data_IF_086208179892
#
_entry.id   IF_086208179892
#
_cell.length_a   1.000
_cell.length_b   1.000
_cell.length_c   1.000
_cell.angle_alpha   90.00
_cell.angle_beta   90.00
_cell.angle_gamma   90.00
#
_symmetry.space_group_name_H-M   'P 1'
#
loop_
_entity.id
_entity.type
_entity.pdbx_description
1 polymer ?
#
# COMPACT_ATOMS: atom_id res chain seq x y z
N UNK A 1 -13.78 -2.99 -7.03
CA UNK A 1 -12.80 -3.97 -6.73
C UNK A 1 -13.29 -4.49 -5.07
N UNK A 2 -12.40 -5.80 -4.82
CA UNK A 2 -13.17 -6.08 -3.25
C UNK A 2 -11.63 -5.68 -2.64
N UNK A 3 -11.83 -4.83 -1.08
CA UNK A 3 -10.83 -4.81 -0.62
C UNK A 3 -10.78 -4.96 0.65
N UNK A 4 -10.00 -5.51 2.10
CA UNK A 4 -10.29 -5.80 3.15
C UNK A 4 -10.17 -4.49 3.81
N UNK A 5 -10.68 -3.59 4.76
CA UNK A 5 -11.01 -2.25 5.09
C UNK A 5 -11.78 -2.59 6.79
N UNK A 6 -10.70 -1.79 7.51
CA UNK A 6 -11.31 -1.45 8.88
C UNK A 6 -11.41 -0.32 9.52
N UNK A 7 -12.50 0.08 10.47
CA UNK A 7 -12.86 1.50 10.73
C UNK A 7 -12.38 1.57 12.19
N UNK A 8 -12.16 0.66 13.02
CA UNK A 8 -11.73 0.72 14.18
C UNK A 8 -10.05 -0.39 14.31
N UNK A 9 -9.65 0.39 15.31
CA UNK A 9 -8.08 -0.40 16.02
C UNK A 9 -9.27 -1.82 16.63
N UNK A 10 -8.57 -2.89 16.24
CA UNK A 10 -8.39 -3.85 16.96
C UNK A 10 -7.90 -4.14 18.36
N UNK A 11 -9.12 -4.19 19.31
CA UNK A 11 -8.68 -4.81 20.71
C UNK A 11 -8.35 -6.25 21.09
N UNK A 12 -6.98 -7.03 21.57
CA UNK A 12 -6.74 -7.79 22.27
C UNK A 12 -6.50 -9.21 21.23
N UNK A 13 -6.00 -8.21 19.93
CA UNK A 13 -5.83 -8.42 18.71
C UNK A 13 -6.83 -9.68 17.98
N UNK A 14 -7.85 -8.94 18.31
CA UNK A 14 -9.15 -9.62 17.73
C UNK A 14 -9.14 -8.64 16.14
N UNK A 15 -8.52 -9.31 15.25
CA UNK A 15 -8.68 -8.52 13.78
C UNK A 15 -9.89 -9.12 13.16
N UNK A 16 -10.52 -10.06 13.08
CA UNK A 16 -11.64 -10.71 12.53
C UNK A 16 -12.48 -9.84 12.70
N UNK A 17 -12.83 -9.43 14.08
CA UNK A 17 -13.86 -8.59 14.18
C UNK A 17 -14.05 -7.15 13.86
N UNK A 18 -12.79 -6.68 13.26
CA UNK A 18 -12.67 -5.50 12.83
C UNK A 18 -12.33 -5.21 10.92
N UNK A 19 -11.74 -6.29 10.66
CA UNK A 19 -11.84 -6.43 9.36
C UNK A 19 -13.06 -7.35 8.53
N UNK A 20 -13.04 -6.14 7.35
CA UNK A 20 -14.77 -6.08 6.39
C UNK A 20 -14.40 -6.27 4.88
N UNK A 21 -14.77 -7.46 4.28
CA UNK A 21 -14.34 -7.41 3.05
C UNK A 21 -15.51 -6.27 2.69
N UNK A 22 -15.46 -5.44 1.61
CA UNK A 22 -15.91 -3.96 1.02
C UNK A 22 -15.76 -4.55 -0.74
N UNK A 23 -16.60 -3.56 -1.28
CA UNK A 23 -16.79 -3.28 -2.57
C UNK A 23 -16.02 -1.95 -2.37
N UNK A 24 -15.25 -1.49 -3.17
CA UNK A 24 -14.76 0.49 -3.21
C UNK A 24 -14.65 0.13 -4.70
N UNK A 25 -14.98 1.42 -4.58
CA UNK A 25 -14.13 2.07 -6.40
C UNK A 25 -12.59 1.72 -6.88
N UNK A 26 -12.82 1.39 -7.66
CA UNK A 26 -11.56 1.46 -8.48
C UNK A 26 -10.61 2.90 -8.24
N UNK A 27 -9.08 2.54 -7.93
CA UNK A 27 -8.76 3.79 -7.73
C UNK A 27 -7.76 4.16 -9.11
N UNK A 28 -7.85 5.71 -9.19
CA UNK A 28 -7.50 6.36 -10.05
C UNK A 28 -6.20 6.95 -9.98
N UNK A 29 -5.21 7.05 -11.04
CA UNK A 29 -4.00 7.00 -10.88
C UNK A 29 -3.58 8.81 -10.60
N UNK A 30 -2.95 9.27 -9.65
CA UNK A 30 -2.93 11.23 -9.48
C UNK A 30 -1.56 10.57 -10.84
N UNK A 31 -1.07 12.23 -10.98
CA UNK A 31 0.09 12.20 -12.21
C UNK A 31 1.56 11.64 -11.88
N UNK A 32 1.56 11.01 -10.54
CA UNK A 32 2.88 10.67 -10.05
C UNK A 32 2.22 8.85 -9.76
N UNK A 33 1.49 8.79 -10.19
CA UNK A 33 1.13 7.46 -9.17
C UNK A 33 0.99 6.55 -10.48
N UNK A 34 0.76 5.39 -9.65
CA UNK A 34 0.47 3.85 -10.86
C UNK A 34 -0.52 3.44 -10.21
N UNK A 35 -1.15 2.76 -11.18
CA UNK A 35 -2.48 1.70 -10.35
C UNK A 35 -1.61 0.23 -11.49
N UNK A 36 -2.12 -0.80 -10.45
CA UNK A 36 -1.51 -2.26 -11.02
C UNK A 36 -2.81 -3.11 -10.13
N UNK A 37 -3.39 -4.07 -11.25
CA UNK A 37 -3.97 -5.49 -10.59
C UNK A 37 -3.36 -5.88 -9.82
N UNK A 38 -3.72 -6.96 -8.72
CA UNK A 38 -2.42 -7.19 -7.88
C UNK A 38 -2.87 -8.91 -8.60
N UNK A 39 -1.98 -9.64 -8.11
CA UNK A 39 -1.71 -10.77 -8.79
C UNK A 39 -0.89 -11.52 -7.31
N UNK A 40 -0.85 -11.05 -6.67
CA UNK A 40 -0.14 -11.88 -5.59
C UNK A 40 0.10 -10.51 -4.08
N UNK A 41 -0.41 -11.12 -3.11
CA UNK A 41 0.35 -10.43 -1.81
C UNK A 41 0.60 -10.84 -0.70
N UNK A 42 1.53 -10.53 -0.26
CA UNK A 42 1.65 -11.01 1.29
C UNK A 42 1.65 -10.17 2.31
N UNK A 43 1.55 -11.23 3.75
CA UNK A 43 1.49 -10.43 5.13
C UNK A 43 2.76 -10.08 5.60
N UNK A 44 2.75 -8.78 5.87
CA UNK A 44 3.41 -8.18 7.03
C UNK A 44 3.20 -7.73 8.13
N UNK A 45 4.08 -7.79 9.28
CA UNK A 45 4.03 -7.64 10.43
C UNK A 45 3.51 -6.12 10.68
N UNK A 46 3.93 -4.96 9.75
CA UNK A 46 3.00 -4.05 9.60
C UNK A 46 1.55 -3.75 9.44
N UNK A 47 1.18 -4.87 9.10
CA UNK A 47 -0.35 -5.11 9.19
C UNK A 47 -1.17 -5.35 10.42
N UNK A 48 -0.11 -6.07 11.07
CA UNK A 48 -0.68 -5.87 12.68
C UNK A 48 -0.77 -4.82 13.23
N UNK A 49 0.37 -4.23 13.01
CA UNK A 49 0.15 -2.96 14.18
C UNK A 49 -0.25 -1.71 13.47
N UNK A 50 -0.71 -1.31 12.30
CA UNK A 50 -1.94 -0.74 11.44
C UNK A 50 -3.08 -1.27 12.00
N UNK A 51 -3.35 -2.48 12.22
CA UNK A 51 -4.66 -2.71 13.09
C UNK A 51 -4.82 -2.54 14.29
N UNK A 52 -3.97 -2.89 14.95
CA UNK A 52 -3.63 -2.11 16.51
C UNK A 52 -3.76 -1.14 16.58
N UNK A 53 -3.38 -0.32 15.44
CA UNK A 53 -2.98 1.39 15.94
C UNK A 53 -1.74 1.30 16.61
N UNK A 54 -0.60 0.51 17.11
CA UNK A 54 0.11 0.57 17.72
C UNK A 54 1.59 -0.13 17.35
N UNK A 55 2.86 0.26 17.62
CA UNK A 55 3.19 1.95 17.49
C UNK A 55 2.70 2.55 16.08
N UNK A 56 2.28 1.85 15.38
CA UNK A 56 1.96 2.86 14.17
C UNK A 56 0.15 2.52 14.16
N UNK A 57 0.05 4.54 13.84
CA UNK A 57 -1.33 4.52 14.24
C UNK A 57 -1.61 5.16 12.13
N UNK A 58 -2.66 4.43 11.89
CA UNK A 58 -3.12 4.90 10.62
C UNK A 58 -4.17 5.51 10.82
N UNK A 59 -4.70 6.36 9.41
CA UNK A 59 -6.25 6.76 9.21
C UNK A 59 -7.26 6.01 9.19
N UNK A 60 -8.11 6.39 9.72
CA UNK A 60 -9.32 5.39 9.40
C UNK A 60 -10.22 5.98 8.48
N UNK A 61 -11.22 5.30 7.93
CA UNK A 61 -11.05 3.89 7.47
C UNK A 61 -9.80 3.58 6.92
N UNK A 62 -9.09 2.25 6.91
CA UNK A 62 -8.14 1.76 6.10
C UNK A 62 -8.33 0.63 5.32
N UNK A 63 -7.36 0.64 4.13
CA UNK A 63 -7.35 -0.49 3.46
C UNK A 63 -5.85 -1.59 4.20
N UNK A 64 -6.36 -3.00 4.09
CA UNK A 64 -5.18 -3.38 4.93
C UNK A 64 -4.45 -4.00 3.52
N UNK A 65 -2.99 -4.29 4.12
CA UNK A 65 -2.06 -4.59 2.92
C UNK A 65 -0.67 -3.49 2.76
N UNK A 66 0.05 -4.14 2.73
CA UNK A 66 1.22 -2.95 2.40
C UNK A 66 2.32 -4.11 0.84
N UNK A 67 2.78 -5.52 1.25
CA UNK A 67 2.83 -6.06 -0.02
C UNK A 67 2.43 -6.38 -1.26
N UNK A 68 2.25 -6.12 -2.11
CA UNK A 68 1.70 -6.23 -3.63
C UNK A 68 2.73 -6.67 -4.61
N UNK A 69 2.23 -7.59 -5.60
CA UNK A 69 2.70 -7.91 -6.82
C UNK A 69 2.08 -7.67 -8.07
N UNK A 70 1.61 -7.42 -9.07
CA UNK A 70 1.19 -7.35 -9.61
C UNK A 70 1.50 -6.96 -11.51
N UNK A 71 0.32 -6.50 -12.23
CA UNK A 71 0.77 -6.08 -13.53
C UNK A 71 0.01 -4.62 -13.65
N UNK A 72 0.76 -4.00 -14.30
CA UNK A 72 0.18 -2.18 -14.35
C UNK A 72 -0.88 -1.81 -15.20
N UNK A 73 -1.72 -1.13 -14.86
CA UNK A 73 -3.30 -0.74 -15.45
C UNK A 73 -3.60 0.20 -15.92
N UNK A 74 -2.65 1.17 -15.05
CA UNK A 74 -2.82 3.03 -15.11
C UNK A 74 -2.20 3.10 -15.16
N UNK A 75 -1.34 4.48 -15.27
CA UNK A 75 -0.52 5.23 -15.09
C UNK A 75 -0.66 6.92 -15.18
N UNK A 76 0.18 7.70 -14.19
CA UNK A 76 0.09 8.77 -14.21
C UNK A 76 0.62 9.81 -15.23
N UNK A 77 0.44 10.97 -15.55
CA UNK A 77 0.74 11.91 -17.12
C UNK A 77 2.46 12.14 -16.62
N UNK A 78 2.68 12.31 -15.32
CA UNK A 78 4.46 12.24 -14.77
C UNK A 78 5.23 11.25 -14.65
N UNK A 79 4.43 9.70 -14.93
CA UNK A 79 5.56 8.61 -15.19
C UNK A 79 5.78 8.40 -16.12
N UNK A 80 6.98 8.04 -16.21
CA UNK A 80 7.86 7.73 -17.13
C UNK A 80 8.88 6.65 -16.96
N UNK A 81 8.92 5.64 -15.98
CA UNK A 81 9.76 4.63 -16.26
C UNK A 81 9.14 3.34 -16.43
N UNK A 82 7.40 3.57 -15.99
CA UNK A 82 7.01 2.67 -15.79
C UNK A 82 5.41 2.89 -16.88
N UNK A 83 4.99 1.39 -17.77
CA UNK A 83 4.41 1.71 -18.44
C UNK A 83 2.86 0.57 -18.54
N UNK A 84 2.11 0.81 -18.98
CA UNK A 84 0.77 -0.41 -18.96
C UNK A 84 1.36 -1.62 -19.25
N UNK A 85 0.93 -2.56 -18.48
CA UNK A 85 1.60 -3.84 -19.01
C UNK A 85 2.37 -4.87 -18.48
N UNK A 86 3.61 -3.89 -17.44
CA UNK A 86 4.98 -3.91 -17.22
C UNK A 86 4.47 -4.31 -15.44
N UNK A 87 5.23 -5.73 -15.18
CA UNK A 87 5.32 -6.58 -13.78
C UNK A 87 5.69 -5.90 -12.83
N UNK A 88 5.04 -5.01 -11.98
CA UNK A 88 5.63 -4.32 -10.52
C UNK A 88 5.31 -5.06 -9.66
N UNK A 89 6.90 -4.78 -8.73
CA UNK A 89 5.86 -5.65 -6.96
C UNK A 89 6.01 -3.86 -6.12
N UNK A 90 5.42 -3.53 -4.95
CA UNK A 90 4.81 -2.68 -4.58
C UNK A 90 6.61 -2.59 -3.09
N UNK A 91 6.78 -0.98 -3.20
CA UNK A 91 7.92 -0.86 -2.21
C UNK A 91 7.17 -0.25 -0.99
N UNK A 92 7.25 -0.72 0.17
CA UNK A 92 6.32 -0.77 1.14
C UNK A 92 6.97 0.84 1.67
N UNK A 93 7.91 1.35 1.73
CA UNK A 93 7.82 2.42 2.08
C UNK A 93 7.90 3.49 0.65
N UNK A 94 7.27 5.03 1.51
CA UNK A 94 7.01 5.87 0.76
C UNK A 94 7.89 7.28 1.07
N UNK A 95 8.68 7.70 -0.24
CA UNK A 95 9.89 8.64 0.37
C UNK A 95 9.11 10.17 -0.66
N UNK A 96 9.21 11.27 -0.63
CA UNK A 96 9.58 12.15 -1.45
C UNK A 96 10.57 12.40 -2.19
N UNK A 97 11.73 11.57 -2.35
CA UNK A 97 12.54 11.15 -2.69
C UNK A 97 13.92 12.67 -3.26
N UNK A 98 13.58 13.85 -2.83
CA UNK A 98 14.00 15.15 -2.91
C UNK A 98 14.74 15.45 -1.70
N UNK A 99 14.28 14.83 -0.53
CA UNK A 99 15.23 15.42 0.73
C UNK A 99 16.73 14.46 0.61
N UNK A 100 17.44 14.93 1.23
CA UNK A 100 18.94 14.07 1.61
C UNK A 100 18.62 13.12 2.22
N UNK A 101 18.12 12.97 3.21
CA UNK A 101 17.78 12.40 4.63
C UNK A 101 16.74 10.86 4.15
N UNK A 102 16.38 10.92 3.01
CA UNK A 102 15.37 10.38 2.86
C UNK A 102 15.54 9.53 1.44
N UNK A 103 16.54 10.28 0.80
CA UNK A 103 17.11 9.40 -0.46
C UNK A 103 18.06 8.25 -0.01
N UNK A 104 19.03 8.82 1.30
CA UNK A 104 20.13 7.93 1.81
C UNK A 104 19.55 6.62 2.48
N UNK A 105 18.33 7.31 3.03
CA UNK A 105 17.45 5.73 4.05
C UNK A 105 17.21 5.03 3.02
N UNK A 106 16.39 5.53 1.65
CA UNK A 106 15.81 4.47 0.94
C UNK A 106 16.62 4.19 -0.04
N UNK A 107 17.71 4.88 -0.31
CA UNK A 107 18.74 4.04 -1.21
C UNK A 107 19.24 2.46 -0.39
N UNK A 108 19.40 2.55 0.27
CA UNK A 108 20.08 2.21 2.22
C UNK A 108 19.45 0.60 1.62
N UNK A 109 18.00 0.88 1.83
CA UNK A 109 16.94 -0.43 1.86
C UNK A 109 16.94 -1.46 0.86
N UNK A 110 17.19 -0.37 -0.65
CA UNK A 110 17.28 -1.31 -1.73
C UNK A 110 18.37 -2.01 -1.93
N UNK A 111 19.56 -1.99 -1.16
CA UNK A 111 20.69 -3.08 -1.58
C UNK A 111 20.58 -4.05 -0.28
#
# INVERSE_FOLDING_TARGET
MKALVYENYAQDDDFESVLELRDIPEPIPKHNEVVFRVKAAALNYDDIWGMRGKPLAVPLPHISGTDAAGEVTAIGSSVKNIKVGDRVVSHGNMSCRICACLLYTSDAADE
#
